data_IF_230424569509
#
_entry.id   IF_230424569509
#
_cell.length_a   1.000
_cell.length_b   1.000
_cell.length_c   1.000
_cell.angle_alpha   90.00
_cell.angle_beta   90.00
_cell.angle_gamma   90.00
#
_symmetry.space_group_name_H-M   'P 1'
#
loop_
_entity.id
_entity.type
_entity.pdbx_description
1 polymer ?
#
# COMPACT_ATOMS: atom_id res chain seq x y z
N UNK A 1 -22.29 -15.05 15.22
CA UNK A 1 -21.61 -15.81 14.21
C UNK A 1 -21.80 -15.52 12.73
N UNK A 2 -23.46 -15.18 12.52
CA UNK A 2 -23.67 -14.48 11.16
C UNK A 2 -23.20 -13.27 11.02
N UNK A 3 -22.97 -12.13 11.89
CA UNK A 3 -22.81 -10.84 11.89
C UNK A 3 -21.10 -10.69 11.36
N UNK A 4 -20.68 -11.62 11.41
CA UNK A 4 -18.70 -11.82 10.75
C UNK A 4 -18.93 -12.24 9.03
N UNK A 5 -19.69 -13.21 9.08
CA UNK A 5 -19.76 -13.56 7.46
C UNK A 5 -19.88 -12.88 6.41
N UNK A 6 -21.03 -12.02 6.97
CA UNK A 6 -21.90 -10.85 6.36
C UNK A 6 -20.87 -9.60 5.94
N UNK A 7 -19.71 -9.13 6.84
CA UNK A 7 -18.86 -8.21 7.00
C UNK A 7 -18.06 -8.77 5.36
N UNK A 8 -17.67 -9.79 5.71
CA UNK A 8 -16.29 -10.78 4.54
C UNK A 8 -16.80 -10.20 3.86
N UNK A 9 -18.34 -10.81 3.34
CA UNK A 9 -18.85 -10.85 1.92
C UNK A 9 -19.16 -10.13 1.17
N UNK A 10 -19.48 -8.90 1.78
CA UNK A 10 -19.53 -7.23 1.43
C UNK A 10 -18.17 -6.64 1.17
N UNK A 11 -16.57 -7.33 2.20
CA UNK A 11 -15.17 -6.63 1.30
C UNK A 11 -15.25 -7.48 0.49
N UNK A 12 -15.29 -8.92 0.23
CA UNK A 12 -15.25 -9.49 -1.15
C UNK A 12 -15.39 -8.73 -2.40
N UNK A 13 -17.02 -8.43 -2.15
CA UNK A 13 -17.59 -7.85 -3.10
C UNK A 13 -17.48 -6.20 -3.62
N UNK A 14 -17.01 -5.37 -2.65
CA UNK A 14 -15.81 -4.64 -2.77
C UNK A 14 -15.09 -4.91 -3.75
N UNK A 15 -14.13 -5.37 -2.77
CA UNK A 15 -12.61 -5.71 -3.49
C UNK A 15 -12.77 -6.28 -5.14
N UNK A 16 -13.85 -7.17 -5.26
CA UNK A 16 -14.07 -7.45 -6.34
C UNK A 16 -14.37 -6.09 -7.68
N UNK A 17 -15.41 -5.38 -7.34
CA UNK A 17 -15.90 -3.93 -7.45
C UNK A 17 -14.70 -3.39 -8.47
N UNK A 18 -13.76 -3.29 -7.41
CA UNK A 18 -12.94 -2.02 -7.65
C UNK A 18 -11.88 -2.87 -8.44
N UNK A 19 -11.06 -3.79 -8.12
CA UNK A 19 -10.53 -4.70 -9.27
C UNK A 19 -11.34 -4.56 -10.79
N UNK A 20 -12.21 -4.88 -10.95
CA UNK A 20 -12.64 -4.62 -12.39
C UNK A 20 -12.87 -3.24 -12.88
N UNK A 21 -12.89 -2.21 -11.64
CA UNK A 21 -12.91 -0.91 -11.92
C UNK A 21 -11.08 -0.25 -12.56
N UNK A 22 -10.83 -1.15 -11.85
CA UNK A 22 -9.08 -0.76 -12.12
C UNK A 22 -8.59 -1.36 -13.31
N UNK A 23 -8.76 -2.89 -13.68
CA UNK A 23 -9.10 -3.24 -14.89
C UNK A 23 -9.31 -2.12 -15.99
N UNK A 24 -10.84 -2.07 -16.16
CA UNK A 24 -11.11 -1.31 -17.25
C UNK A 24 -11.04 0.16 -17.26
N UNK A 25 -10.73 0.89 -16.25
CA UNK A 25 -9.87 2.27 -16.26
C UNK A 25 -8.50 2.01 -16.97
N UNK A 26 -7.49 0.68 -16.51
CA UNK A 26 -6.78 1.01 -17.65
C UNK A 26 -6.81 0.67 -18.67
N UNK A 27 -7.35 -0.37 -19.15
CA UNK A 27 -7.64 -0.38 -20.74
C UNK A 27 -7.68 0.73 -21.16
N UNK A 28 -8.83 1.66 -20.61
CA UNK A 28 -9.48 2.78 -21.47
C UNK A 28 -7.97 4.07 -21.41
N UNK A 29 -7.29 4.09 -20.39
CA UNK A 29 -5.99 4.79 -20.81
C UNK A 29 -5.30 4.28 -21.75
N UNK A 30 -5.02 2.85 -21.97
CA UNK A 30 -3.93 2.47 -22.81
C UNK A 30 -4.56 2.89 -24.62
N UNK A 31 -5.75 3.19 -24.44
CA UNK A 31 -6.49 3.41 -25.61
C UNK A 31 -6.26 4.62 -25.89
N UNK A 32 -6.49 5.69 -24.77
CA UNK A 32 -6.46 7.25 -25.14
C UNK A 32 -4.94 7.46 -25.08
N UNK A 33 -4.22 6.77 -24.52
CA UNK A 33 -2.42 7.03 -25.33
C UNK A 33 -1.94 6.83 -26.37
N UNK A 34 -2.59 6.04 -27.14
CA UNK A 34 -2.57 5.03 -28.48
C UNK A 34 -3.04 6.25 -29.82
N UNK A 35 -4.36 6.64 -29.20
CA UNK A 35 -5.12 7.81 -29.78
C UNK A 35 -5.08 8.91 -29.74
N UNK A 36 -4.09 9.67 -28.61
CA UNK A 36 -3.77 10.85 -28.41
C UNK A 36 -4.89 11.59 -27.45
N UNK A 37 -4.89 11.86 -26.15
CA UNK A 37 -6.18 12.39 -25.66
C UNK A 37 -6.70 13.75 -26.36
N UNK A 38 -5.62 14.75 -26.90
CA UNK A 38 -5.99 15.59 -27.84
C UNK A 38 -6.87 15.74 -28.97
N UNK A 39 -6.37 14.64 -29.96
CA UNK A 39 -7.27 14.33 -30.78
C UNK A 39 -8.20 13.73 -30.81
N UNK A 40 -8.66 12.76 -30.07
CA UNK A 40 -10.07 12.44 -29.17
C UNK A 40 -10.97 13.36 -28.59
N UNK A 41 -10.81 14.77 -27.71
CA UNK A 41 -11.01 15.27 -27.42
C UNK A 41 -11.75 16.39 -28.88
N UNK A 42 -10.84 16.96 -29.47
CA UNK A 42 -11.23 17.18 -31.06
C UNK A 42 -12.20 16.62 -31.48
N UNK A 43 -12.42 15.49 -31.81
CA UNK A 43 -13.24 14.67 -32.44
C UNK A 43 -14.70 15.02 -31.22
N UNK A 44 -14.34 14.44 -30.27
CA UNK A 44 -15.38 14.45 -28.88
C UNK A 44 -15.36 15.77 -28.32
N UNK A 45 -15.61 16.29 -28.34
CA UNK A 45 -15.57 17.99 -27.33
C UNK A 45 -16.31 17.51 -26.18
N UNK A 46 -17.35 16.94 -26.23
CA UNK A 46 -18.46 16.68 -24.85
C UNK A 46 -17.73 15.77 -23.67
N UNK A 47 -16.53 15.15 -23.93
CA UNK A 47 -15.69 14.14 -23.29
C UNK A 47 -14.74 15.27 -22.35
N UNK A 48 -15.00 16.46 -22.48
CA UNK A 48 -14.15 17.68 -21.53
C UNK A 48 -15.08 17.50 -20.22
N UNK A 49 -16.70 17.82 -20.77
CA UNK A 49 -17.92 17.33 -19.59
C UNK A 49 -17.10 16.29 -18.41
N UNK A 50 -17.31 15.06 -19.45
CA UNK A 50 -17.39 13.83 -18.79
C UNK A 50 -16.33 13.95 -17.97
N UNK A 51 -14.96 14.41 -18.41
CA UNK A 51 -13.38 14.38 -17.40
C UNK A 51 -13.87 15.35 -16.17
N UNK A 52 -14.67 16.33 -16.36
CA UNK A 52 -14.57 17.23 -15.12
C UNK A 52 -15.52 16.46 -13.97
N UNK A 53 -16.81 15.86 -14.72
CA UNK A 53 -17.24 15.16 -13.60
C UNK A 53 -16.61 14.06 -12.42
N UNK A 54 -16.10 13.33 -13.41
CA UNK A 54 -14.38 12.64 -12.92
C UNK A 54 -13.96 13.49 -11.71
N UNK A 55 -13.40 14.60 -12.00
CA UNK A 55 -13.17 15.25 -11.08
C UNK A 55 -13.46 16.17 -9.85
N UNK A 56 -14.96 15.81 -9.84
CA UNK A 56 -16.05 16.29 -8.85
C UNK A 56 -16.11 15.06 -7.78
N UNK A 57 -16.10 13.85 -8.84
CA UNK A 57 -16.20 12.70 -8.05
C UNK A 57 -15.01 12.44 -7.35
N UNK A 58 -13.98 12.58 -7.31
CA UNK A 58 -12.47 12.33 -6.46
C UNK A 58 -12.39 13.49 -5.46
N UNK A 59 -13.43 14.31 -5.21
CA UNK A 59 -12.95 15.51 -4.13
C UNK A 59 -13.10 14.87 -3.02
N UNK A 60 -13.85 13.59 -2.76
CA UNK A 60 -13.65 12.46 -1.30
C UNK A 60 -12.80 11.66 -1.42
N UNK A 61 -11.82 11.60 -2.20
CA UNK A 61 -10.79 10.29 -2.58
C UNK A 61 -9.46 10.72 -1.76
N UNK A 62 -9.06 11.88 -1.00
CA UNK A 62 -7.99 12.36 0.06
C UNK A 62 -8.32 12.11 1.35
N UNK A 63 -9.88 12.00 1.45
CA UNK A 63 -10.47 11.30 2.92
C UNK A 63 -10.74 10.10 2.88
N UNK A 64 -11.05 9.28 1.51
CA UNK A 64 -10.75 8.04 1.60
C UNK A 64 -9.43 7.57 2.04
N UNK A 65 -8.76 7.78 1.26
CA UNK A 65 -7.06 7.56 1.59
C UNK A 65 -6.84 7.70 3.07
N UNK A 66 -6.78 8.93 3.67
CA UNK A 66 -6.49 8.69 5.27
C UNK A 66 -7.42 8.29 6.01
N UNK A 67 -8.73 7.97 5.73
CA UNK A 67 -9.71 6.85 6.45
C UNK A 67 -9.39 5.70 6.40
N UNK A 68 -8.62 5.04 5.32
CA UNK A 68 -8.41 3.60 4.92
C UNK A 68 -6.76 3.57 5.55
N UNK A 69 -6.19 4.29 5.95
CA UNK A 69 -4.97 4.04 6.63
C UNK A 69 -5.29 4.64 7.72
N UNK A 70 -6.19 5.06 8.38
CA UNK A 70 -6.64 5.08 9.82
C UNK A 70 -7.02 3.98 10.55
N UNK A 71 -7.49 2.88 9.45
CA UNK A 71 -8.29 1.78 9.23
C UNK A 71 -7.22 0.83 9.32
N UNK A 72 -6.09 0.50 8.90
CA UNK A 72 -4.99 -0.20 9.00
C UNK A 72 -4.15 0.00 9.94
N UNK A 73 -3.86 1.40 10.31
CA UNK A 73 -3.17 1.63 11.70
C UNK A 73 -3.88 0.85 12.95
N UNK A 74 -5.24 1.21 13.18
CA UNK A 74 -6.14 0.59 13.95
C UNK A 74 -5.96 -0.81 14.27
N UNK A 75 -5.76 -1.61 13.02
CA UNK A 75 -6.27 -2.71 12.74
C UNK A 75 -4.48 -3.40 12.97
N UNK A 76 -3.75 -2.62 13.08
CA UNK A 76 -2.16 -2.90 13.76
C UNK A 76 -2.12 -2.84 15.21
N UNK A 77 -2.94 -1.92 15.45
CA UNK A 77 -2.60 -1.43 17.24
C UNK A 77 -3.18 -2.92 17.76
N UNK A 78 -4.94 -3.34 16.94
CA UNK A 78 -5.93 -4.38 17.13
C UNK A 78 -4.25 -5.74 17.57
N UNK A 79 -4.04 -5.70 16.67
CA UNK A 79 -3.12 -7.30 16.24
C UNK A 79 -1.98 -7.13 17.55
N UNK A 80 -1.50 -5.87 17.90
CA UNK A 80 -0.57 -6.04 18.99
C UNK A 80 -1.06 -5.97 20.03
N UNK A 81 -2.11 -5.96 20.46
CA UNK A 81 -2.87 -6.04 21.46
C UNK A 81 -3.51 -6.89 21.94
N UNK A 82 -3.07 -7.96 20.87
CA UNK A 82 -3.96 -9.30 20.99
C UNK A 82 -2.47 -10.13 21.49
N UNK A 83 -1.46 -10.14 20.14
CA UNK A 83 -0.51 -10.76 20.37
C UNK A 83 1.14 -10.54 20.60
N UNK A 84 1.31 -10.96 22.44
CA UNK A 84 2.00 -10.83 22.94
C UNK A 84 3.70 -10.93 21.81
N UNK A 85 3.62 -11.48 21.06
CA UNK A 85 4.81 -11.78 19.91
C UNK A 85 4.89 -10.22 18.92
N UNK A 86 3.58 -10.06 18.65
CA UNK A 86 3.86 -8.44 17.68
C UNK A 86 4.93 -7.56 18.72
N UNK A 87 3.62 -7.24 20.04
CA UNK A 87 4.31 -6.64 20.67
C UNK A 87 5.60 -6.36 21.55
N UNK A 88 6.46 -7.72 21.81
CA UNK A 88 7.45 -7.73 21.64
C UNK A 88 8.85 -7.54 20.78
N UNK A 89 8.21 -7.91 19.35
CA UNK A 89 8.50 -7.63 17.98
C UNK A 89 8.97 -6.00 17.59
N UNK A 90 7.87 -5.08 18.52
CA UNK A 90 7.86 -3.66 17.85
C UNK A 90 8.42 -3.00 19.07
N UNK A 91 8.37 -3.71 20.08
CA UNK A 91 9.46 -3.08 21.30
C UNK A 91 10.86 -2.94 20.89
N UNK A 92 11.55 -4.71 20.49
CA UNK A 92 12.55 -4.57 20.42
C UNK A 92 13.42 -3.87 18.85
N UNK A 93 12.45 -3.68 18.43
CA UNK A 93 12.78 -2.74 17.43
C UNK A 93 12.92 -1.24 17.37
N UNK A 94 13.22 -0.98 18.65
CA UNK A 94 13.28 0.24 18.97
C UNK A 94 12.44 1.53 18.12
N UNK A 95 13.27 1.50 17.29
CA UNK A 95 12.97 2.71 15.84
C UNK A 95 13.31 2.32 14.66
N UNK A 96 12.39 2.53 14.00
CA UNK A 96 12.38 1.80 13.05
C UNK A 96 11.25 2.95 11.29
N UNK A 97 12.40 3.54 10.88
CA UNK A 97 11.74 4.47 9.90
C UNK A 97 11.92 4.28 8.42
N UNK A 98 11.16 3.42 7.54
CA UNK A 98 10.65 2.94 6.44
C UNK A 98 10.42 3.55 5.19
N UNK A 99 10.96 4.74 3.96
CA UNK A 99 10.76 5.29 3.31
C UNK A 99 10.22 4.22 2.02
N UNK A 100 9.26 4.30 1.26
CA UNK A 100 8.67 3.00 0.21
C UNK A 100 7.96 4.43 -0.77
N UNK A 101 8.99 4.11 -1.51
CA UNK A 101 9.08 5.11 -3.26
C UNK A 101 8.77 4.06 -4.09
N UNK A 102 7.63 4.28 -5.17
CA UNK A 102 7.03 3.38 -6.19
C UNK A 102 7.35 3.92 -7.10
N UNK A 103 8.13 2.87 -8.28
CA UNK A 103 8.30 3.38 -9.45
C UNK A 103 7.42 3.81 -10.44
N UNK A 104 6.34 3.56 -10.73
CA UNK A 104 4.98 3.69 -11.17
C UNK A 104 3.89 4.39 -10.59
N UNK A 105 4.14 5.38 -9.57
CA UNK A 105 3.22 6.29 -8.90
C UNK A 105 4.00 7.43 -8.22
N UNK A 106 3.47 8.91 -8.51
CA UNK A 106 4.30 9.58 -7.38
C UNK A 106 3.95 9.82 -6.70
N UNK A 107 3.57 8.95 -5.84
CA UNK A 107 3.33 8.83 -3.98
C UNK A 107 4.22 7.92 -3.42
N UNK A 108 4.44 8.08 -2.25
CA UNK A 108 5.47 7.14 -1.04
C UNK A 108 4.13 6.76 -0.47
N UNK A 109 4.56 5.74 0.22
CA UNK A 109 4.56 5.01 1.73
C UNK A 109 5.64 5.17 2.64
N UNK A 110 5.40 5.53 3.89
CA UNK A 110 6.27 5.29 5.20
C UNK A 110 5.24 4.06 5.97
N UNK A 111 6.44 3.24 6.80
CA UNK A 111 6.28 2.39 7.81
C UNK A 111 7.24 3.15 8.86
N UNK A 112 6.73 3.42 10.22
CA UNK A 112 7.51 3.76 11.44
C UNK A 112 7.22 2.91 12.50
N UNK A 113 8.21 2.24 12.92
CA UNK A 113 8.08 2.03 14.16
C UNK A 113 8.50 2.92 15.16
N UNK A 114 7.54 3.24 16.46
CA UNK A 114 8.57 4.17 17.54
C UNK A 114 7.82 3.94 18.74
N UNK A 115 8.33 4.15 19.82
CA UNK A 115 7.80 3.73 20.90
C UNK A 115 6.83 2.41 21.33
N UNK A 116 7.51 1.39 20.22
CA UNK A 116 6.59 -0.12 20.58
C UNK A 116 5.43 0.17 19.63
N UNK A 117 5.14 0.84 18.70
CA UNK A 117 3.89 0.91 17.86
C UNK A 117 4.17 1.09 16.51
N UNK A 118 3.72 0.48 15.56
CA UNK A 118 3.79 0.45 14.32
C UNK A 118 2.71 1.32 13.83
N UNK A 119 3.06 2.32 12.82
CA UNK A 119 2.10 2.93 12.05
C UNK A 119 2.41 2.91 9.99
N UNK A 120 1.17 2.96 9.40
CA UNK A 120 2.00 3.85 8.14
C UNK A 120 1.21 5.01 7.63
N UNK A 121 1.59 5.44 6.69
CA UNK A 121 1.37 6.51 6.27
C UNK A 121 1.57 7.05 5.08
N UNK A 122 0.68 8.07 3.96
CA UNK A 122 1.14 8.65 2.82
C UNK A 122 2.27 9.28 2.98
N UNK A 123 3.12 9.28 1.92
CA UNK A 123 4.39 10.36 1.61
C UNK A 123 5.85 9.48 1.89
N UNK A 124 6.90 10.28 2.34
CA UNK A 124 7.84 10.25 2.90
C UNK A 124 8.15 10.69 4.08
N UNK A 125 9.13 9.90 4.87
CA UNK A 125 9.13 10.67 6.52
C UNK A 125 10.93 11.61 6.19
N UNK A 126 10.57 12.18 7.32
CA UNK A 126 11.93 13.19 6.72
C UNK A 126 13.41 12.89 7.61
N UNK A 127 12.78 11.86 8.35
CA UNK A 127 14.13 10.90 9.09
C UNK A 127 13.58 9.77 8.86
N UNK A 128 14.10 9.17 8.23
CA UNK A 128 14.29 7.67 7.47
C UNK A 128 15.07 6.69 8.09
N UNK A 129 15.09 5.64 8.22
CA UNK A 129 16.69 4.63 8.66
C UNK A 129 16.67 4.21 7.16
N UNK A 130 15.63 3.20 6.91
CA UNK A 130 15.17 2.91 5.57
C UNK A 130 14.90 3.72 4.29
N UNK A 131 15.15 3.46 2.99
CA UNK A 131 14.43 3.47 1.74
C UNK A 131 14.41 2.52 0.98
N UNK A 132 13.18 1.96 0.79
CA UNK A 132 12.67 0.76 -0.67
C UNK A 132 12.57 1.59 -2.06
N UNK A 133 13.55 1.44 -3.20
CA UNK A 133 13.56 1.99 -3.83
C UNK A 133 13.19 0.69 -5.47
N UNK A 134 12.74 1.27 -6.44
CA UNK A 134 12.51 0.24 -7.68
C UNK A 134 11.53 -0.92 -7.58
N UNK A 135 10.71 -0.41 -6.62
CA UNK A 135 9.67 -1.74 -6.85
C UNK A 135 8.35 -0.78 -6.83
N UNK A 136 7.56 -1.72 -7.31
CA UNK A 136 6.26 -1.54 -7.76
C UNK A 136 5.44 -1.58 -6.64
N UNK A 137 3.96 -1.32 -6.99
CA UNK A 137 2.72 -1.10 -5.94
C UNK A 137 2.58 -3.03 -5.59
N UNK A 138 2.40 -3.95 -6.33
CA UNK A 138 2.03 -5.19 -6.02
C UNK A 138 3.66 -6.00 -5.65
N UNK A 139 4.97 -5.88 -5.94
CA UNK A 139 5.63 -6.26 -5.50
C UNK A 139 5.82 -5.51 -3.82
N UNK A 140 6.00 -4.40 -3.32
CA UNK A 140 5.33 -3.93 -2.06
C UNK A 140 4.34 -5.05 -1.43
N UNK A 141 3.00 -5.30 -1.96
CA UNK A 141 2.12 -5.73 -1.55
C UNK A 141 2.48 -6.86 -1.06
N UNK A 142 3.35 -8.07 -1.67
CA UNK A 142 3.67 -9.06 -1.55
C UNK A 142 4.65 -9.04 -0.49
N UNK A 143 5.92 -8.31 -0.28
CA UNK A 143 6.50 -7.91 1.01
C UNK A 143 5.84 -7.54 2.15
N UNK A 144 5.21 -6.79 2.32
CA UNK A 144 4.01 -6.73 3.69
C UNK A 144 3.15 -7.42 4.36
N UNK A 145 2.45 -8.29 2.76
CA UNK A 145 2.41 -9.56 3.23
C UNK A 145 2.33 -10.93 3.57
N UNK A 146 3.93 -11.41 3.52
CA UNK A 146 4.89 -12.19 3.77
C UNK A 146 4.17 -13.33 2.36
N UNK A 147 4.00 -12.36 1.49
CA UNK A 147 3.71 -13.52 0.25
C UNK A 147 5.39 -13.52 -0.99
N UNK A 148 6.08 -12.74 -0.68
CA UNK A 148 7.64 -12.42 -0.81
C UNK A 148 8.41 -12.01 -0.06
N UNK A 149 9.53 -13.08 0.33
CA UNK A 149 10.79 -12.50 1.32
C UNK A 149 11.27 -11.41 1.08
N UNK A 150 11.64 -10.44 1.68
CA UNK A 150 12.43 -9.09 1.76
C UNK A 150 14.05 -9.69 1.56
N UNK A 151 14.68 -10.46 2.28
CA UNK A 151 15.74 -10.84 1.81
C UNK A 151 16.01 -11.42 0.22
N UNK A 152 15.24 -12.64 -0.02
CA UNK A 152 15.38 -13.29 -1.80
C UNK A 152 15.00 -11.83 -2.56
N UNK A 153 14.47 -10.58 -2.20
CA UNK A 153 13.64 -10.22 -2.96
C UNK A 153 15.03 -9.09 -3.33
N UNK A 154 15.45 -8.81 -2.02
CA UNK A 154 16.80 -7.55 -1.95
C UNK A 154 18.21 -8.49 -2.91
N UNK A 155 18.43 -10.21 -2.27
CA UNK A 155 20.09 -10.22 -2.86
C UNK A 155 19.29 -10.82 -4.38
N UNK A 156 18.33 -10.72 -4.88
CA UNK A 156 17.98 -11.23 -6.52
C UNK A 156 18.69 -9.79 -6.97
N UNK A 157 18.03 -8.83 -6.47
CA UNK A 157 18.21 -7.19 -7.37
C UNK A 157 16.54 -6.83 -7.65
N UNK A 158 15.54 -7.33 -7.58
CA UNK A 158 13.89 -6.72 -7.36
C UNK A 158 13.61 -6.32 -6.93
N UNK A 159 14.41 -5.72 -5.06
CA UNK A 159 14.16 -4.22 -4.65
C UNK A 159 15.35 -3.92 -4.52
N UNK A 160 15.67 -2.15 -4.20
CA UNK A 160 17.18 -1.91 -3.92
C UNK A 160 16.58 -1.08 -2.34
N UNK A 161 17.30 -1.18 -1.42
CA UNK A 161 17.76 -0.91 0.32
C UNK A 161 18.47 0.20 0.02
N UNK A 162 18.16 1.08 0.67
CA UNK A 162 19.51 2.22 1.34
C UNK A 162 19.34 2.58 2.45
N UNK A 163 20.23 2.34 3.35
CA UNK A 163 20.34 1.82 4.86
C UNK A 163 21.43 1.30 4.92
N UNK A 164 20.99 0.27 6.29
CA UNK A 164 21.75 -0.37 7.04
C UNK A 164 21.27 -1.83 7.08
N UNK A 165 21.87 -3.01 6.61
CA UNK A 165 21.48 -4.25 6.49
C UNK A 165 20.57 -4.76 7.41
N UNK A 166 21.30 -4.05 9.20
CA UNK A 166 20.85 -4.41 10.25
C UNK A 166 19.34 -4.14 10.58
N UNK A 167 19.22 -2.73 9.99
CA UNK A 167 18.16 -1.81 10.36
C UNK A 167 16.86 -2.53 9.48
N UNK A 168 17.57 -3.39 8.06
CA UNK A 168 16.39 -3.88 7.59
C UNK A 168 16.15 -5.57 7.85
N UNK A 169 17.07 -6.05 9.01
CA UNK A 169 16.52 -7.31 9.72
C UNK A 169 15.11 -6.76 10.54
N UNK A 170 15.44 -6.31 11.09
CA UNK A 170 14.44 -5.60 12.08
C UNK A 170 12.88 -5.84 11.84
N UNK A 171 12.49 -5.43 11.06
CA UNK A 171 11.48 -5.85 10.30
C UNK A 171 10.84 -7.44 9.81
N UNK A 172 11.96 -8.26 9.86
CA UNK A 172 11.78 -9.99 9.67
C UNK A 172 10.79 -10.41 10.19
N UNK A 173 10.93 -10.10 11.72
CA UNK A 173 9.87 -11.08 12.61
C UNK A 173 8.71 -10.47 12.23
N UNK A 174 8.45 -9.36 12.04
CA UNK A 174 6.92 -9.04 11.91
C UNK A 174 6.28 -9.01 10.66
N UNK A 175 7.20 -9.57 9.20
CA UNK A 175 6.86 -10.31 8.27
C UNK A 175 6.81 -11.71 8.39
N UNK A 176 7.13 -12.59 9.01
CA UNK A 176 7.00 -13.91 9.50
C UNK A 176 6.04 -14.49 10.53
N UNK A 177 5.91 -13.45 10.63
CA UNK A 177 4.44 -12.77 11.77
C UNK A 177 3.09 -13.30 10.78
N UNK A 178 3.17 -12.08 10.15
CA UNK A 178 1.87 -11.96 9.28
C UNK A 178 1.79 -13.41 8.34
N UNK A 179 3.20 -13.64 7.45
CA UNK A 179 2.77 -14.97 7.06
C UNK A 179 1.99 -15.77 7.91
N UNK A 180 2.34 -16.53 8.89
CA UNK A 180 1.70 -17.22 9.97
C UNK A 180 0.06 -17.02 10.03
N UNK A 181 0.04 -15.76 10.09
CA UNK A 181 -1.60 -15.44 10.15
C UNK A 181 -2.42 -15.63 8.72
N UNK A 182 -1.58 -15.65 8.11
CA UNK A 182 -2.37 -16.15 6.35
C UNK A 182 -2.65 -17.24 5.99
N UNK A 183 -2.18 -18.42 7.23
CA UNK A 183 -2.08 -19.42 7.17
C UNK A 183 -0.48 -20.58 5.88
#
# INVERSE_FOLDING_TARGET
MIKRIMVIEDIDKIVGLFNDLMKESAALLETLKKEGVGNVIEKEPELLNRIFDIGEGMGDLPKMLKDGIGLINESIEALAGRYDEIKHVLIDAEELGINIGFSDVPIGLYLQIKEGKMSIGLGELDEYTLKIKDADMPMITKLLTGELDPMEAFMSGEISVEGSAGEAMKILPLVEFIKKLKG
#
